data_IF_596618149754
#
_entry.id   IF_596618149754
#
_cell.length_a   1.000
_cell.length_b   1.000
_cell.length_c   1.000
_cell.angle_alpha   90.00
_cell.angle_beta   90.00
_cell.angle_gamma   90.00
#
_symmetry.space_group_name_H-M   'P 1'
#
loop_
_entity.id
_entity.type
_entity.pdbx_description
1 polymer ?
#
# COMPACT_ATOMS: atom_id res chain seq x y z
N UNK A 1 13.97 16.96 13.58
CA UNK A 1 13.04 17.27 11.60
C UNK A 1 12.07 16.20 12.12
N UNK A 2 10.74 16.40 11.88
CA UNK A 2 9.67 15.33 12.12
C UNK A 2 9.27 15.02 10.62
N UNK A 3 9.48 13.49 10.42
CA UNK A 3 9.27 12.96 9.03
C UNK A 3 7.74 13.41 9.03
N UNK A 4 7.26 14.11 7.70
CA UNK A 4 5.87 14.05 7.35
C UNK A 4 5.42 12.91 6.90
N UNK A 5 4.72 12.33 7.14
CA UNK A 5 4.03 10.72 7.09
C UNK A 5 3.15 11.68 5.78
N UNK A 6 2.95 10.31 4.79
CA UNK A 6 1.62 10.69 3.76
C UNK A 6 0.39 10.47 4.33
N UNK A 7 -0.66 11.74 4.58
CA UNK A 7 -1.86 11.36 5.07
C UNK A 7 -2.96 10.52 4.14
N UNK A 8 -3.46 8.79 5.32
CA UNK A 8 -3.92 8.19 4.43
C UNK A 8 -5.63 8.05 4.69
N UNK A 9 -6.54 8.25 3.31
CA UNK A 9 -7.57 8.64 3.69
C UNK A 9 -8.56 7.22 3.68
N UNK A 10 -8.00 6.23 3.00
CA UNK A 10 -8.54 5.00 2.81
C UNK A 10 -8.12 3.98 3.44
N UNK A 11 -9.08 3.05 3.56
CA UNK A 11 -9.00 1.28 4.44
C UNK A 11 -8.52 0.24 3.21
N UNK A 12 -8.18 0.55 1.78
CA UNK A 12 -7.48 0.07 0.94
C UNK A 12 -9.27 -0.90 0.52
N UNK A 13 -8.92 -0.98 -0.24
CA UNK A 13 -9.99 -1.75 -1.75
C UNK A 13 -9.28 -2.65 -2.53
N UNK A 14 -9.63 -4.44 -2.35
CA UNK A 14 -9.52 -4.90 -3.10
C UNK A 14 -9.63 -4.39 -4.34
N UNK A 15 -8.77 -5.00 -5.69
CA UNK A 15 -9.08 -4.65 -6.85
C UNK A 15 -8.64 -6.36 -7.56
N UNK A 16 -9.90 -6.95 -7.88
CA UNK A 16 -9.77 -8.32 -8.35
C UNK A 16 -8.46 -8.19 -9.91
N UNK A 17 -9.01 -7.25 -10.99
CA UNK A 17 -8.53 -7.48 -11.92
C UNK A 17 -6.83 -6.87 -11.68
N UNK A 18 -6.04 -5.91 -10.71
CA UNK A 18 -4.69 -5.81 -10.17
C UNK A 18 -4.35 -7.12 -9.56
N UNK A 19 -4.94 -7.68 -8.72
CA UNK A 19 -5.05 -8.87 -7.74
C UNK A 19 -3.88 -7.69 -6.52
N UNK A 20 -5.19 -7.12 -6.48
CA UNK A 20 -3.87 -5.69 -4.90
C UNK A 20 -5.09 -4.77 -4.51
N UNK A 21 -4.80 -4.94 -2.81
CA UNK A 21 -5.37 -3.72 -2.00
C UNK A 21 -4.79 -2.49 -2.31
N UNK A 22 -5.89 -1.82 -3.40
CA UNK A 22 -5.28 0.08 -3.58
C UNK A 22 -5.84 0.66 -2.27
N UNK A 23 -4.67 1.99 -2.00
CA UNK A 23 -5.29 2.78 -1.22
C UNK A 23 -4.24 4.17 -1.57
N UNK A 24 -5.12 5.37 -1.17
CA UNK A 24 -4.69 6.49 -1.60
C UNK A 24 -4.00 7.79 -0.27
N UNK A 25 -2.97 8.35 -0.62
CA UNK A 25 -2.19 8.75 0.05
C UNK A 25 -1.68 10.20 -0.48
N UNK A 26 -2.14 10.89 0.58
CA UNK A 26 -1.68 12.49 0.19
C UNK A 26 -0.62 12.87 0.46
N UNK A 27 0.32 13.60 -0.41
CA UNK A 27 1.48 14.73 0.02
C UNK A 27 1.32 16.29 -0.64
N UNK A 28 0.83 17.33 0.32
CA UNK A 28 0.20 18.15 -0.18
C UNK A 28 -0.46 18.45 -1.19
N UNK A 29 -0.26 18.90 -2.07
CA UNK A 29 -1.28 18.89 -3.42
C UNK A 29 -1.45 17.51 -4.15
N UNK A 30 -0.25 16.41 -3.84
CA UNK A 30 -0.22 15.53 -4.64
C UNK A 30 -1.15 14.19 -3.93
N UNK A 31 -1.67 13.22 -4.86
CA UNK A 31 -2.65 12.10 -4.70
C UNK A 31 -1.79 10.89 -4.99
N UNK A 32 -1.14 9.98 -4.32
CA UNK A 32 -0.32 8.92 -4.29
C UNK A 32 -1.14 7.86 -4.55
N UNK A 33 -1.03 7.02 -5.83
CA UNK A 33 -2.05 5.50 -5.70
C UNK A 33 -1.13 4.37 -5.36
N UNK A 34 -1.32 3.96 -3.91
CA UNK A 34 -0.43 2.62 -3.77
C UNK A 34 -1.40 1.45 -4.08
N UNK A 35 -0.85 0.52 -4.72
CA UNK A 35 -0.89 -1.57 -5.17
C UNK A 35 -0.65 -1.80 -3.98
N UNK A 36 -0.75 -2.71 -3.13
CA UNK A 36 -0.76 -3.68 -2.02
C UNK A 36 -0.70 -5.33 -2.90
N UNK A 37 0.19 -6.00 -3.68
CA UNK A 37 -0.14 -7.13 -4.04
C UNK A 37 -0.64 -8.22 -3.03
N UNK A 38 -1.27 -9.30 -3.58
CA UNK A 38 -2.24 -10.24 -2.66
C UNK A 38 -0.51 -11.17 -2.10
N UNK A 39 0.47 -11.61 -2.48
CA UNK A 39 1.72 -11.95 -2.33
C UNK A 39 2.21 -11.30 -1.06
N UNK A 40 2.36 -9.59 -1.28
CA UNK A 40 3.16 -8.81 -0.45
C UNK A 40 2.09 -9.08 1.03
N UNK A 41 1.08 -8.93 1.10
CA UNK A 41 -0.02 -9.34 1.75
C UNK A 41 -0.28 -10.48 2.74
N UNK A 42 0.21 -11.40 1.76
CA UNK A 42 0.06 -12.92 2.66
C UNK A 42 1.42 -12.69 3.03
N UNK A 43 2.69 -12.40 2.94
CA UNK A 43 4.06 -12.66 4.06
C UNK A 43 3.96 -11.76 5.09
N UNK A 44 3.25 -10.52 4.42
CA UNK A 44 3.15 -9.24 5.86
C UNK A 44 1.80 -10.38 7.36
N UNK A 45 1.21 -10.73 6.69
CA UNK A 45 -0.14 -11.65 7.67
C UNK A 45 0.73 -13.27 8.24
N UNK A 46 1.94 -13.79 7.20
CA UNK A 46 2.49 -14.61 7.82
C UNK A 46 3.39 -14.07 9.09
N UNK A 47 4.23 -13.03 8.64
CA UNK A 47 5.35 -12.37 9.74
C UNK A 47 4.49 -11.67 10.90
N UNK A 48 3.17 -11.29 10.90
CA UNK A 48 2.10 -11.47 12.33
C UNK A 48 2.20 -12.58 12.47
N UNK A 49 1.89 -13.69 12.53
CA UNK A 49 1.43 -14.79 12.56
C UNK A 49 -0.02 -14.96 12.58
N UNK A 50 -0.61 -14.89 11.65
CA UNK A 50 -1.98 -14.14 11.65
C UNK A 50 -2.12 -15.55 10.29
N UNK A 51 -3.29 -15.96 10.24
CA UNK A 51 -4.01 -17.23 9.09
C UNK A 51 -4.72 -15.45 8.49
N UNK A 52 -3.87 -15.76 7.17
CA UNK A 52 -4.82 -15.06 5.98
C UNK A 52 -6.02 -16.02 5.54
N UNK A 53 -6.91 -15.16 5.93
CA UNK A 53 -8.61 -15.84 5.41
C UNK A 53 -8.60 -15.29 3.42
N UNK A 54 -8.66 -16.26 3.02
CA UNK A 54 -8.69 -15.89 1.50
C UNK A 54 -9.83 -16.10 0.83
N UNK A 55 -10.68 -15.07 0.39
CA UNK A 55 -12.35 -15.15 0.21
C UNK A 55 -12.16 -14.55 -1.07
N UNK A 56 -13.22 -14.83 -1.93
CA UNK A 56 -13.35 -14.69 -3.21
C UNK A 56 -14.09 -13.48 -3.80
N UNK A 57 -14.51 -12.43 -3.09
CA UNK A 57 -14.67 -11.64 -2.72
C UNK A 57 -13.52 -10.31 -2.21
N UNK A 58 -12.43 -11.29 -1.63
CA UNK A 58 -11.06 -10.13 -1.35
C UNK A 58 -11.33 -9.64 -0.24
N UNK A 59 -12.55 -9.71 0.39
CA UNK A 59 -12.39 -9.34 1.94
C UNK A 59 -11.30 -9.46 2.90
N UNK A 60 -11.26 -10.44 2.54
CA UNK A 60 -9.62 -11.26 3.25
C UNK A 60 -8.17 -10.31 3.47
N UNK A 61 -8.59 -9.66 1.94
CA UNK A 61 -7.14 -8.82 1.77
C UNK A 61 -7.26 -7.71 2.29
N UNK A 62 -8.40 -7.31 2.25
CA UNK A 62 -8.81 -6.30 2.71
C UNK A 62 -8.91 -6.12 4.07
N UNK A 63 -8.92 -7.01 5.01
CA UNK A 63 -8.59 -6.97 6.65
C UNK A 63 -7.25 -6.84 6.64
N UNK A 64 -6.56 -8.12 5.65
CA UNK A 64 -5.53 -7.78 6.03
C UNK A 64 -4.65 -6.79 5.72
N UNK A 65 -5.00 -5.63 4.91
CA UNK A 65 -4.50 -4.49 4.73
C UNK A 65 -4.88 -3.70 5.97
N UNK A 66 -5.77 -4.09 6.61
CA UNK A 66 -6.12 -2.89 7.43
C UNK A 66 -5.37 -3.46 8.67
N UNK A 67 -5.85 -4.80 9.42
CA UNK A 67 -4.54 -4.94 10.06
C UNK A 67 -2.63 -5.14 9.92
N UNK A 68 -2.60 -4.86 8.68
CA UNK A 68 -0.78 -4.37 8.36
C UNK A 68 -1.06 -2.56 8.08
N UNK A 69 -1.57 -2.25 8.66
CA UNK A 69 -2.27 -0.76 7.86
C UNK A 69 -0.96 -0.01 8.08
N UNK A 70 -0.28 0.05 9.39
CA UNK A 70 0.79 1.08 9.97
C UNK A 70 1.89 0.88 9.45
N UNK A 71 2.45 -0.85 9.21
CA UNK A 71 3.92 -1.21 8.43
C UNK A 71 3.67 -1.05 7.08
N UNK A 72 2.88 -1.08 6.53
CA UNK A 72 2.24 -0.94 4.77
C UNK A 72 2.40 0.06 4.48
N UNK A 73 1.99 1.25 5.39
CA UNK A 73 1.89 2.63 5.20
C UNK A 73 3.75 3.06 5.28
N UNK A 74 4.05 2.67 6.33
CA UNK A 74 5.59 2.68 6.12
C UNK A 74 6.21 2.34 5.22
N UNK A 75 6.31 1.07 4.59
CA UNK A 75 6.46 0.03 3.51
C UNK A 75 6.62 1.43 2.06
N UNK A 76 5.21 1.90 2.46
CA UNK A 76 4.88 2.40 1.13
C UNK A 76 5.52 4.29 1.24
N UNK A 77 5.61 4.84 2.36
CA UNK A 77 6.42 5.77 2.33
C UNK A 77 7.85 5.92 1.74
N UNK A 78 8.43 5.00 2.30
CA UNK A 78 10.22 4.39 2.47
C UNK A 78 10.24 4.00 0.59
N UNK A 79 9.15 3.39 -0.26
CA UNK A 79 9.03 3.17 -1.45
C UNK A 79 8.58 4.17 -2.56
N UNK A 80 7.95 5.37 -1.82
CA UNK A 80 7.87 6.85 -2.39
C UNK A 80 9.50 7.73 -2.24
N UNK A 81 9.85 7.04 -1.13
CA UNK A 81 10.89 8.08 -1.43
C UNK A 81 12.06 7.48 -2.26
N UNK A 82 12.15 6.48 -2.20
CA UNK A 82 13.13 5.67 -3.46
C UNK A 82 12.67 6.02 -4.68
N UNK A 83 11.68 5.91 -4.80
CA UNK A 83 11.10 6.20 -6.44
C UNK A 83 11.62 7.27 -7.27
N UNK A 84 12.74 8.35 -5.89
CA UNK A 84 12.93 9.45 -6.41
C UNK A 84 12.00 10.39 -7.35
N UNK A 85 10.93 10.72 -7.23
CA UNK A 85 10.32 11.59 -8.15
C UNK A 85 10.18 12.35 -7.66
N UNK A 86 11.20 13.22 -8.52
CA UNK A 86 11.19 14.58 -8.21
C UNK A 86 10.23 15.56 -9.39
N UNK A 87 9.30 16.12 -9.21
CA UNK A 87 7.99 16.17 -9.64
C UNK A 87 8.52 17.45 -10.74
N UNK A 88 8.33 16.84 -11.88
CA UNK A 88 8.23 17.66 -13.02
C UNK A 88 6.99 17.52 -14.38
N UNK A 89 6.50 16.59 -14.02
CA UNK A 89 5.06 15.99 -15.14
C UNK A 89 3.63 16.41 -14.51
N UNK A 90 2.71 16.91 -15.56
CA UNK A 90 1.37 17.09 -14.71
C UNK A 90 0.62 15.95 -14.70
N UNK A 91 1.19 14.73 -14.14
CA UNK A 91 0.24 13.57 -14.23
C UNK A 91 -0.05 14.16 -12.41
N UNK A 92 -1.04 14.31 -11.78
CA UNK A 92 -1.10 14.29 -10.46
C UNK A 92 -1.50 13.12 -9.66
N UNK A 93 -1.36 11.79 -10.49
CA UNK A 93 -1.31 10.75 -9.67
C UNK A 93 -0.47 9.99 -10.13
N UNK A 94 0.51 9.40 -9.19
CA UNK A 94 1.81 8.60 -8.91
C UNK A 94 1.44 7.08 -8.43
N UNK A 95 1.41 5.94 -9.02
CA UNK A 95 1.15 4.83 -8.79
C UNK A 95 2.67 3.80 -8.71
N UNK A 96 2.29 3.47 -7.38
CA UNK A 96 3.60 2.46 -6.38
C UNK A 96 2.56 1.08 -6.44
N UNK A 97 3.24 0.84 -6.74
CA UNK A 97 3.28 -0.89 -6.57
C UNK A 97 4.38 -1.40 -5.19
N UNK A 98 3.58 -2.03 -4.50
CA UNK A 98 4.31 -2.60 -3.21
C UNK A 98 4.40 -4.23 -3.56
N UNK A 99 5.39 -4.83 -3.11
CA UNK A 99 5.16 -6.37 -3.78
C UNK A 99 5.97 -7.17 -2.38
N UNK A 100 5.92 -8.87 -2.81
CA UNK A 100 6.62 -9.21 -1.48
C UNK A 100 8.01 -9.08 -1.15
N UNK A 101 9.05 -8.56 -2.12
CA UNK A 101 10.29 -7.88 -2.27
C UNK A 101 10.41 -7.05 -1.53
N UNK A 102 9.42 -6.24 -1.35
CA UNK A 102 9.63 -4.59 -0.12
C UNK A 102 9.39 -5.36 1.81
N UNK A 103 8.52 -5.83 1.54
CA UNK A 103 8.26 -6.70 2.90
C UNK A 103 9.48 -7.42 3.69
N UNK A 104 10.24 -8.14 2.89
CA UNK A 104 11.76 -9.06 3.65
C UNK A 104 12.81 -7.61 3.88
#
# INVERSE_FOLDING_TARGET
>A
MTLSFLETHDDGRYIPSSRSVCFHADDGDRHVLFQVSEEALRELNKLRGSPLTVSFDGSGYEEAFRLNKEQLHRIANEKYRESGIMTNNEENVTDILITSKDIT
#
